data_IF_290948403745
#
_entry.id   IF_290948403745
#
_cell.length_a   1.000
_cell.length_b   1.000
_cell.length_c   1.000
_cell.angle_alpha   90.00
_cell.angle_beta   90.00
_cell.angle_gamma   90.00
#
_symmetry.space_group_name_H-M   'P 1'
#
loop_
_entity.id
_entity.type
_entity.pdbx_description
1 polymer ?
#
# COMPACT_ATOMS: atom_id res chain seq x y z
N UNK A 1 -15.40 -22.38 -1.77
CA UNK A 1 -16.49 -21.68 -0.13
C UNK A 1 -17.39 -20.74 -0.62
N UNK A 2 -18.83 -20.72 -0.52
CA UNK A 2 -18.91 -18.87 -1.38
C UNK A 2 -18.73 -18.20 0.18
N UNK A 3 -18.65 -18.59 1.63
CA UNK A 3 -17.98 -17.71 2.57
C UNK A 3 -17.00 -17.28 2.63
N UNK A 4 -15.90 -18.21 1.35
CA UNK A 4 -14.33 -17.27 1.32
C UNK A 4 -14.73 -15.91 0.35
N UNK A 5 -15.60 -16.22 -0.50
CA UNK A 5 -15.73 -15.17 -2.18
C UNK A 5 -15.99 -13.56 -1.28
N UNK A 6 -16.83 -13.68 -0.03
CA UNK A 6 -16.90 -12.47 0.51
C UNK A 6 -15.48 -11.72 1.09
N UNK A 7 -14.33 -12.79 1.63
CA UNK A 7 -13.24 -12.58 2.33
C UNK A 7 -12.20 -11.34 1.28
N UNK A 8 -12.23 -12.27 0.09
CA UNK A 8 -11.39 -11.65 -0.87
C UNK A 8 -12.32 -10.88 -2.16
N UNK A 9 -11.43 -9.76 -2.60
CA UNK A 9 -11.99 -9.61 -3.88
C UNK A 9 -10.90 -9.92 -5.05
N UNK A 10 -11.66 -10.41 -5.93
CA UNK A 10 -10.50 -11.07 -7.27
C UNK A 10 -9.98 -9.36 -7.64
N UNK A 11 -8.75 -9.87 -8.50
CA UNK A 11 -8.15 -8.40 -9.45
C UNK A 11 -8.84 -9.02 -10.70
N UNK A 12 -9.87 -8.12 -11.50
CA UNK A 12 -9.95 -7.92 -12.72
C UNK A 12 -9.91 -6.62 -13.08
N UNK A 13 -9.32 -6.94 -14.57
CA UNK A 13 -9.09 -5.92 -15.52
C UNK A 13 -9.99 -4.95 -16.27
N UNK A 14 -10.95 -4.99 -15.72
CA UNK A 14 -12.11 -4.37 -15.94
C UNK A 14 -13.61 -3.89 -14.64
N UNK A 15 -12.94 -4.27 -13.53
CA UNK A 15 -12.89 -3.96 -12.25
C UNK A 15 -12.41 -3.07 -11.52
N UNK A 16 -13.10 -2.03 -10.73
CA UNK A 16 -11.62 -1.94 -9.62
C UNK A 16 -12.02 -1.87 -8.16
N UNK A 17 -10.86 -2.58 -8.20
CA UNK A 17 -10.28 -3.22 -6.27
C UNK A 17 -10.45 -2.35 -4.93
N UNK A 18 -11.84 -2.38 -4.56
CA UNK A 18 -12.15 -1.37 -3.27
C UNK A 18 -10.57 -1.64 -2.03
N UNK A 19 -10.05 -2.71 -2.33
CA UNK A 19 -9.07 -3.57 -1.39
C UNK A 19 -8.19 -3.35 -1.47
N UNK A 20 -6.99 -2.60 -3.08
CA UNK A 20 -6.36 -1.78 -3.23
C UNK A 20 -6.50 -0.35 -3.87
N UNK A 21 -4.99 -0.09 -3.45
CA UNK A 21 -4.88 1.40 -3.52
C UNK A 21 -5.79 1.97 -5.43
N UNK A 22 -5.71 3.22 -5.13
CA UNK A 22 -5.84 3.82 -6.44
C UNK A 22 -4.33 3.69 -7.31
N UNK A 23 -3.49 3.64 -6.97
CA UNK A 23 -2.08 3.69 -7.45
C UNK A 23 -1.96 1.84 -8.43
N UNK A 24 -2.38 1.07 -7.47
CA UNK A 24 -2.36 -0.42 -7.91
C UNK A 24 -3.53 -0.70 -8.84
N UNK A 25 -4.90 0.07 -8.59
CA UNK A 25 -5.96 0.02 -9.55
C UNK A 25 -5.56 1.25 -10.80
N UNK A 26 -4.54 2.19 -10.74
CA UNK A 26 -3.90 2.25 -12.45
C UNK A 26 -3.22 1.59 -12.87
N UNK A 27 -2.23 1.30 -12.29
CA UNK A 27 -1.02 0.00 -12.83
C UNK A 27 -1.99 -1.38 -12.92
N UNK A 28 -2.32 -1.99 -12.56
CA UNK A 28 -2.99 -3.30 -11.96
C UNK A 28 -1.64 -4.14 -12.44
N UNK A 29 -0.83 -3.77 -11.25
CA UNK A 29 0.27 -4.74 -11.50
C UNK A 29 1.47 -3.92 -10.30
N UNK A 30 2.50 -4.30 -10.17
CA UNK A 30 3.30 -4.11 -9.38
C UNK A 30 4.54 -3.79 -9.53
N UNK A 31 5.00 -2.33 -8.99
CA UNK A 31 5.85 -1.82 -9.67
C UNK A 31 7.58 -2.99 -9.28
N UNK A 32 8.22 -3.00 -10.59
CA UNK A 32 9.85 -3.26 -10.90
C UNK A 32 10.90 -2.62 -10.23
N UNK A 33 11.49 -2.57 -9.14
CA UNK A 33 12.24 -1.07 -8.85
C UNK A 33 11.28 -0.19 -8.33
N UNK A 34 12.21 1.05 -8.36
CA UNK A 34 12.02 2.13 -8.07
C UNK A 34 11.24 2.99 -9.07
N UNK A 35 11.20 2.67 -10.27
CA UNK A 35 10.47 3.20 -11.57
C UNK A 35 8.71 4.29 -11.18
N UNK A 36 8.28 3.13 -10.35
CA UNK A 36 6.43 3.34 -10.34
C UNK A 36 6.33 2.70 -9.15
N UNK A 37 7.22 3.06 -8.01
CA UNK A 37 6.79 3.54 -6.23
C UNK A 37 5.88 3.98 -6.45
N UNK A 38 5.05 3.81 -5.29
CA UNK A 38 3.66 4.51 -5.04
C UNK A 38 3.90 6.38 -4.67
N UNK A 39 5.23 6.12 -3.89
CA UNK A 39 5.51 7.23 -3.57
C UNK A 39 6.00 8.53 -4.30
N UNK A 40 6.46 7.80 -5.50
CA UNK A 40 7.47 8.64 -6.80
C UNK A 40 6.15 8.98 -8.18
N UNK A 41 5.32 7.73 -7.95
CA UNK A 41 3.59 8.27 -8.96
C UNK A 41 3.46 9.58 -9.23
N UNK A 42 3.54 10.17 -8.72
CA UNK A 42 3.10 11.95 -8.89
C UNK A 42 4.16 12.65 -9.61
N UNK A 43 5.03 12.26 -9.32
CA UNK A 43 6.43 12.16 -10.03
C UNK A 43 6.76 12.40 -11.30
N UNK A 44 6.38 11.13 -11.98
CA UNK A 44 7.27 10.38 -13.10
C UNK A 44 5.79 10.63 -14.16
N UNK A 45 7.15 11.57 -14.96
CA UNK A 45 6.54 12.17 -16.49
C UNK A 45 5.25 11.12 -17.34
N UNK A 46 5.81 9.89 -16.95
CA UNK A 46 4.35 9.19 -18.16
C UNK A 46 3.27 9.01 -17.28
N UNK A 47 3.33 9.38 -16.01
CA UNK A 47 2.15 8.85 -14.70
C UNK A 47 1.25 10.05 -14.96
N UNK A 48 2.36 11.18 -14.99
CA UNK A 48 1.40 12.79 -15.37
C UNK A 48 0.91 12.84 -16.73
N UNK A 49 1.07 12.47 -17.69
CA UNK A 49 0.56 12.06 -19.02
C UNK A 49 -0.57 11.41 -18.60
N UNK A 50 -0.16 10.06 -18.56
CA UNK A 50 -1.73 9.48 -18.18
C UNK A 50 -2.84 9.67 -17.57
N UNK A 51 -2.84 10.49 -16.17
CA UNK A 51 -3.52 11.44 -15.91
C UNK A 51 -3.88 12.65 -16.87
N UNK A 52 -3.31 13.03 -17.40
CA UNK A 52 -3.68 14.52 -18.26
C UNK A 52 -4.80 13.74 -19.36
N UNK A 53 -4.28 12.80 -20.11
CA UNK A 53 -5.23 12.10 -20.92
C UNK A 53 -6.79 12.10 -20.88
N UNK A 54 -6.64 11.12 -19.44
CA UNK A 54 -7.74 11.00 -19.25
C UNK A 54 -8.58 12.11 -18.12
N UNK A 55 -8.60 13.21 -18.21
CA UNK A 55 -8.57 14.27 -17.50
C UNK A 55 -8.94 13.50 -15.75
N UNK A 56 -8.36 13.27 -15.01
CA UNK A 56 -7.74 13.16 -13.82
C UNK A 56 -6.84 14.49 -12.99
N UNK A 57 -6.13 14.70 -13.56
CA UNK A 57 -5.03 15.74 -13.03
C UNK A 57 -5.46 16.85 -12.13
N UNK A 58 -6.93 17.40 -12.45
CA UNK A 58 -7.28 18.72 -11.58
C UNK A 58 -8.33 17.73 -10.44
N UNK A 59 -9.15 16.90 -10.67
CA UNK A 59 -9.53 15.88 -9.87
C UNK A 59 -8.36 15.19 -8.90
N UNK A 60 -7.62 14.65 -8.86
CA UNK A 60 -6.48 14.51 -8.17
C UNK A 60 -6.42 15.20 -7.43
N UNK A 61 -5.69 16.57 -7.74
CA UNK A 61 -5.29 18.02 -6.84
C UNK A 61 -6.00 17.99 -5.80
N UNK A 62 -7.75 17.97 -6.29
CA UNK A 62 -8.65 18.50 -5.54
C UNK A 62 -8.86 17.46 -4.57
N UNK A 63 -8.97 16.18 -4.60
CA UNK A 63 -9.22 14.99 -3.78
C UNK A 63 -7.74 14.77 -2.88
N UNK A 64 -6.67 14.89 -3.64
CA UNK A 64 -4.97 15.36 -2.41
C UNK A 64 -5.35 16.13 -1.48
N UNK A 65 -5.71 17.42 -2.08
CA UNK A 65 -6.10 18.87 -1.00
C UNK A 65 -6.98 18.31 0.18
N UNK A 66 -8.17 17.64 -0.12
CA UNK A 66 -9.45 16.98 0.90
C UNK A 66 -8.40 15.85 1.41
N UNK A 67 -7.69 14.86 1.24
CA UNK A 67 -7.19 13.73 1.92
C UNK A 67 -5.56 14.84 2.75
N UNK A 68 -5.25 15.36 2.23
CA UNK A 68 -4.58 16.21 2.90
C UNK A 68 -5.07 16.96 4.22
N UNK A 69 -6.20 17.89 4.31
CA UNK A 69 -6.86 18.16 5.13
C UNK A 69 -7.55 17.73 5.99
N UNK A 70 -7.85 16.47 5.46
CA UNK A 70 -8.61 15.35 6.65
C UNK A 70 -7.62 14.50 7.12
N UNK A 71 -6.61 14.37 6.72
CA UNK A 71 -5.51 13.93 7.70
C UNK A 71 -5.02 14.84 8.88
N UNK A 72 -4.64 15.89 8.25
CA UNK A 72 -4.25 16.91 9.05
C UNK A 72 -5.21 17.31 10.17
N UNK A 73 -6.82 17.51 10.02
CA UNK A 73 -7.48 17.00 10.85
C UNK A 73 -8.06 16.50 12.21
N UNK A 74 -7.31 15.01 11.63
CA UNK A 74 -7.46 13.62 12.81
C UNK A 74 -6.13 13.39 13.29
N UNK A 75 -4.89 14.05 13.05
CA UNK A 75 -4.07 13.80 13.55
C UNK A 75 -2.92 14.67 13.71
N UNK A 76 -3.57 15.94 13.66
CA UNK A 76 -2.21 17.01 14.11
C UNK A 76 -1.94 16.89 15.54
N UNK A 77 -2.88 16.69 16.10
CA UNK A 77 -2.84 16.76 17.99
C UNK A 77 -2.80 15.28 18.71
N UNK A 78 -2.39 14.44 17.26
CA UNK A 78 -1.72 13.25 18.17
C UNK A 78 -0.42 12.70 18.51
N UNK A 79 0.39 12.17 19.09
CA UNK A 79 1.36 11.73 19.21
C UNK A 79 1.94 10.55 18.50
N UNK A 80 3.32 10.92 17.63
CA UNK A 80 3.44 9.90 16.75
C UNK A 80 3.16 8.11 17.13
N UNK A 81 2.83 7.78 18.25
CA UNK A 81 3.01 6.17 18.52
C UNK A 81 1.83 5.97 19.05
N UNK A 82 0.59 6.82 18.87
CA UNK A 82 -0.44 6.77 18.90
C UNK A 82 -0.96 5.62 17.73
N UNK A 83 -2.00 4.77 18.39
CA UNK A 83 -2.25 3.75 17.52
C UNK A 83 -3.12 3.88 16.39
N UNK A 84 -4.07 4.78 16.34
CA UNK A 84 -5.28 5.50 15.78
C UNK A 84 -4.12 6.02 14.34
N UNK A 85 -2.86 6.77 14.56
CA UNK A 85 -1.77 7.19 13.70
C UNK A 85 -1.47 5.95 12.70
N UNK A 86 -1.04 4.88 13.34
CA UNK A 86 -0.02 3.88 12.95
C UNK A 86 -1.16 2.65 12.18
N UNK A 87 -2.71 2.89 12.28
CA UNK A 87 -3.53 2.04 11.78
C UNK A 87 -4.05 2.36 10.68
N UNK A 88 -3.92 3.84 10.72
CA UNK A 88 -5.09 4.44 9.57
C UNK A 88 -4.35 5.84 8.94
N UNK A 89 -3.27 6.10 9.29
CA UNK A 89 -2.72 7.40 8.50
C UNK A 89 -1.71 6.72 7.61
N UNK A 90 -1.54 7.29 6.24
CA UNK A 90 -0.45 7.21 5.42
C UNK A 90 0.08 8.31 4.96
N UNK A 91 0.21 8.97 6.13
CA UNK A 91 0.96 9.98 6.28
C UNK A 91 1.71 9.68 7.27
N UNK A 92 3.54 10.15 7.15
CA UNK A 92 4.25 9.80 8.47
C UNK A 92 3.74 11.24 9.11
N UNK A 93 4.13 10.95 10.44
CA UNK A 93 4.26 12.02 11.88
C UNK A 93 5.09 12.84 11.18
N UNK A 94 6.02 13.04 10.57
CA UNK A 94 7.00 13.71 10.42
C UNK A 94 6.88 14.21 9.27
N UNK A 95 6.03 13.91 8.29
CA UNK A 95 5.82 14.67 7.31
C UNK A 95 4.43 15.56 7.42
N UNK A 96 3.56 15.21 8.56
CA UNK A 96 2.09 16.17 8.66
C UNK A 96 2.45 17.63 9.54
N UNK A 97 3.70 18.11 9.80
CA UNK A 97 3.87 19.09 9.65
C UNK A 97 4.06 20.02 8.34
N UNK A 98 4.88 19.18 7.22
CA UNK A 98 4.56 19.94 5.86
C UNK A 98 3.71 20.44 4.87
N UNK A 99 3.24 19.02 5.34
CA UNK A 99 1.06 18.88 4.64
C UNK A 99 0.63 19.98 5.47
N UNK A 100 0.58 20.62 6.42
CA UNK A 100 -0.40 21.34 7.29
C UNK A 100 0.24 22.66 6.59
N UNK A 101 1.66 22.91 6.84
CA UNK A 101 2.24 24.04 5.76
C UNK A 101 1.87 24.17 4.25
N UNK A 102 2.25 23.52 3.66
CA UNK A 102 1.63 23.18 2.42
C UNK A 102 0.04 23.98 2.23
N UNK A 103 -0.91 23.03 3.37
CA UNK A 103 -2.46 23.81 2.96
C UNK A 103 -3.10 25.28 3.89
N UNK A 104 -1.95 25.21 4.53
CA UNK A 104 -2.18 27.01 5.00
C UNK A 104 -1.74 28.29 4.14
N UNK A 105 -0.66 27.70 2.70
CA UNK A 105 -0.48 29.01 1.76
C UNK A 105 -1.11 28.24 0.89
N UNK A 106 -2.26 27.19 0.51
CA UNK A 106 -2.73 26.63 -0.55
C UNK A 106 -3.70 27.49 -0.89
N UNK A 107 -4.64 28.02 -1.78
CA UNK A 107 -6.23 27.96 -2.12
C UNK A 107 -6.66 27.12 -2.88
N UNK A 108 -7.49 26.61 -1.74
CA UNK A 108 -8.69 25.54 -2.59
C UNK A 108 -9.41 25.70 -3.92
N UNK A 109 -9.59 27.17 -4.24
CA UNK A 109 -10.16 27.88 -5.34
C UNK A 109 -8.77 27.35 -7.02
N UNK A 110 -7.67 27.19 -6.16
CA UNK A 110 -6.82 27.74 -7.23
C UNK A 110 -5.67 26.69 -7.27
N UNK A 111 -5.71 25.59 -6.75
CA UNK A 111 -4.59 24.35 -6.91
C UNK A 111 -3.45 24.26 -7.98
N UNK A 112 -4.10 24.58 -9.32
CA UNK A 112 -3.43 24.39 -10.29
C UNK A 112 -2.60 25.70 -10.47
N UNK A 113 -2.24 26.87 -9.68
CA UNK A 113 -1.37 27.31 -9.74
C UNK A 113 -0.19 27.08 -8.39
N UNK A 114 -0.23 26.28 -7.57
CA UNK A 114 0.91 26.01 -6.91
C UNK A 114 2.03 25.62 -7.37
N UNK A 115 3.15 25.23 -7.05
CA UNK A 115 4.57 24.86 -6.93
C UNK A 115 4.58 23.76 -7.62
N UNK A 116 5.42 23.49 -8.90
CA UNK A 116 5.32 22.05 -9.18
C UNK A 116 5.37 20.86 -7.67
N UNK A 117 6.30 21.10 -6.71
CA UNK A 117 7.09 20.77 -5.52
C UNK A 117 5.39 20.42 -5.07
N UNK A 118 4.81 21.11 -4.46
CA UNK A 118 3.70 21.30 -3.92
C UNK A 118 2.26 20.40 -4.29
N UNK A 119 2.47 20.74 -5.58
CA UNK A 119 1.16 20.27 -6.60
C UNK A 119 1.35 18.22 -6.78
N UNK A 120 2.82 17.89 -6.77
CA UNK A 120 3.23 16.57 -6.78
C UNK A 120 2.63 16.00 -5.40
N UNK A 121 3.43 16.75 -4.39
CA UNK A 121 2.94 16.81 -3.19
C UNK A 121 1.24 15.98 -2.52
N UNK A 122 0.47 16.63 -3.37
CA UNK A 122 -0.95 16.45 -2.82
C UNK A 122 -1.44 15.60 -4.03
N UNK A 123 -0.82 15.57 -5.44
CA UNK A 123 -1.04 14.66 -6.06
C UNK A 123 -0.58 13.19 -5.66
N UNK A 124 0.26 12.78 -4.87
CA UNK A 124 0.34 11.51 -4.40
C UNK A 124 -0.04 10.99 -3.51
N UNK A 125 -1.26 11.73 -2.83
CA UNK A 125 -2.16 11.09 -1.98
C UNK A 125 -2.99 10.65 -2.30
N UNK A 126 -3.50 10.46 -3.48
CA UNK A 126 -4.76 10.34 -3.73
C UNK A 126 -3.95 8.23 -4.67
N UNK A 127 -3.31 8.58 -4.97
CA UNK A 127 -2.41 6.85 -5.26
C UNK A 127 -2.33 6.31 -4.10
N UNK A 128 -2.33 6.60 -2.98
CA UNK A 128 -2.05 6.31 -1.67
C UNK A 128 -3.48 5.64 -0.81
N UNK A 129 -4.93 6.35 -1.26
CA UNK A 129 -6.05 6.00 -1.08
C UNK A 129 -6.79 4.55 -0.82
N UNK A 130 -6.87 3.92 0.04
CA UNK A 130 -7.28 2.51 -0.10
C UNK A 130 -9.04 2.29 0.13
N UNK A 131 -10.22 2.82 -0.77
CA UNK A 131 -10.90 2.68 -0.27
C UNK A 131 -12.22 2.04 1.00
N UNK A 132 -11.89 0.74 0.89
CA UNK A 132 -12.37 -0.07 1.68
C UNK A 132 -11.45 0.27 3.27
N UNK A 133 -10.56 0.59 3.28
CA UNK A 133 -9.51 0.76 4.41
C UNK A 133 -10.19 1.90 4.84
N UNK A 134 -9.76 3.44 4.39
CA UNK A 134 -9.23 4.50 4.32
C UNK A 134 -10.83 5.28 5.24
N UNK A 135 -11.92 4.57 3.80
CA UNK A 135 -13.26 4.59 4.20
C UNK A 135 -13.94 6.63 4.28
N UNK A 136 -12.95 7.13 3.76
CA UNK A 136 -12.68 8.64 3.41
C UNK A 136 -13.93 9.43 2.73
N UNK A 137 -14.46 8.27 1.44
CA UNK A 137 -15.60 8.61 0.98
C UNK A 137 -15.28 9.54 -0.92
N UNK A 138 -14.11 9.72 -1.18
CA UNK A 138 -13.70 10.25 -1.74
C UNK A 138 -12.88 9.86 -3.18
N UNK A 139 -13.43 8.17 -3.14
CA UNK A 139 -13.04 7.84 -4.15
C UNK A 139 -14.35 7.01 -4.92
N UNK A 140 -15.09 8.33 -5.39
CA UNK A 140 -16.48 8.07 -5.86
C UNK A 140 -16.12 7.23 -7.41
N UNK A 141 -17.94 6.43 -7.91
CA UNK A 141 -17.67 6.16 -9.23
C UNK A 141 -17.36 6.77 -10.27
N UNK A 142 -17.29 8.04 -10.02
CA UNK A 142 -16.43 8.84 -11.28
C UNK A 142 -15.16 8.54 -11.23
N UNK A 143 -14.79 9.06 -10.35
CA UNK A 143 -12.78 8.58 -9.87
C UNK A 143 -12.55 7.29 -10.33
N UNK A 144 -13.40 6.45 -9.91
CA UNK A 144 -13.68 4.74 -10.50
C UNK A 144 -12.94 4.66 -11.80
N UNK A 145 -14.46 5.23 -12.65
CA UNK A 145 -14.17 4.63 -13.86
C UNK A 145 -12.99 5.44 -14.40
N UNK A 146 -12.67 6.45 -14.38
CA UNK A 146 -11.76 7.79 -14.60
C UNK A 146 -9.91 6.54 -14.64
N UNK A 147 -9.88 6.04 -13.43
CA UNK A 147 -9.04 5.14 -12.86
C UNK A 147 -8.62 4.23 -13.79
N UNK A 148 -9.69 3.51 -13.95
CA UNK A 148 -9.83 2.19 -15.03
C UNK A 148 -9.48 2.85 -16.47
N UNK A 149 -10.10 3.81 -16.87
CA UNK A 149 -9.68 4.65 -18.09
C UNK A 149 -8.37 4.38 -18.34
N UNK A 150 -8.04 5.28 -16.95
CA UNK A 150 -6.08 5.56 -16.73
C UNK A 150 -5.44 4.34 -17.01
N UNK A 151 -5.85 2.88 -16.33
CA UNK A 151 -5.39 1.80 -16.51
C UNK A 151 -5.53 1.20 -17.92
N UNK A 152 -6.18 1.12 -18.67
CA UNK A 152 -6.49 1.31 -19.91
C UNK A 152 -5.32 1.67 -20.73
N UNK A 153 -5.50 3.08 -20.51
CA UNK A 153 -4.19 4.28 -21.34
C UNK A 153 -2.98 3.74 -20.24
N UNK A 154 -2.05 3.65 -19.54
CA UNK A 154 -1.18 3.44 -18.90
C UNK A 154 -0.94 1.63 -19.55
N UNK A 155 -1.55 0.66 -19.82
CA UNK A 155 -1.62 -0.58 -20.19
C UNK A 155 -1.10 -0.45 -21.74
N UNK A 156 -1.95 0.29 -22.33
CA UNK A 156 -1.64 -0.02 -23.76
C UNK A 156 -0.17 1.20 -24.69
N UNK A 157 0.20 1.91 -24.05
CA UNK A 157 1.13 2.86 -23.87
C UNK A 157 2.47 3.26 -23.21
N UNK A 158 2.27 2.34 -22.50
CA UNK A 158 3.33 1.90 -21.84
C UNK A 158 5.46 2.44 -23.05
N UNK A 159 6.20 2.85 -22.47
CA UNK A 159 7.03 3.43 -23.62
C UNK A 159 7.81 1.78 -23.23
N UNK A 160 8.17 0.83 -24.47
CA UNK A 160 8.85 -0.19 -24.21
C UNK A 160 10.17 0.29 -23.02
N UNK A 161 11.26 1.00 -23.16
CA UNK A 161 12.28 0.98 -22.37
C UNK A 161 11.51 1.11 -20.34
N UNK A 162 10.41 1.22 -20.19
CA UNK A 162 9.47 0.97 -18.87
C UNK A 162 8.89 -0.14 -18.73
N UNK A 163 8.57 -1.12 -19.64
CA UNK A 163 7.63 -2.15 -19.80
C UNK A 163 8.33 -3.41 -18.44
N UNK A 164 9.97 -3.08 -18.37
CA UNK A 164 10.27 -3.68 -17.23
C UNK A 164 10.05 -3.31 -15.82
N UNK A 165 9.92 -2.26 -15.93
CA UNK A 165 9.09 -1.44 -14.59
C UNK A 165 8.12 -1.60 -13.77
N UNK A 166 7.00 -2.55 -14.51
CA UNK A 166 6.07 -2.84 -14.14
C UNK A 166 5.78 -4.87 -14.52
N UNK A 167 5.24 -5.59 -13.23
CA UNK A 167 4.95 -6.99 -13.80
C UNK A 167 3.48 -6.95 -13.09
N UNK A 168 2.73 -6.64 -14.59
CA UNK A 168 1.00 -6.75 -14.63
C UNK A 168 0.56 -8.25 -13.88
N UNK A 169 -0.78 -8.04 -13.11
CA UNK A 169 -1.39 -8.87 -12.76
C UNK A 169 -2.04 -9.72 -13.98
N UNK A 170 -1.43 -11.14 -13.94
CA UNK A 170 -2.22 -11.92 -15.05
C UNK A 170 -2.42 -13.24 -14.31
N UNK A 171 -3.34 -13.61 -14.35
CA UNK A 171 -4.23 -15.06 -13.72
C UNK A 171 -2.97 -16.45 -14.01
N UNK A 172 -2.71 -16.61 -15.68
CA UNK A 172 -2.20 -17.14 -15.53
C UNK A 172 -0.12 -17.75 -15.32
N UNK A 173 0.16 -16.70 -15.33
CA UNK A 173 1.63 -16.20 -14.63
C UNK A 173 1.41 -15.55 -12.73
N UNK A 174 2.94 -16.52 -12.65
CA UNK A 174 3.24 -16.22 -11.43
C UNK A 174 3.78 -14.67 -11.30
N UNK A 175 3.26 -13.39 -10.01
CA UNK A 175 4.06 -12.23 -10.25
C UNK A 175 5.08 -12.20 -8.92
N UNK A 176 6.30 -12.32 -9.58
CA UNK A 176 7.26 -12.26 -8.88
C UNK A 176 7.54 -10.82 -7.94
N UNK A 177 6.64 -9.81 -8.45
CA UNK A 177 6.94 -8.82 -7.40
C UNK A 177 5.64 -8.72 -6.24
N UNK A 178 4.81 -9.28 -6.75
CA UNK A 178 3.68 -9.95 -5.91
C UNK A 178 4.11 -10.57 -4.54
N UNK A 179 3.47 -10.12 -3.20
CA UNK A 179 3.55 -11.15 -2.57
C UNK A 179 2.89 -12.65 -2.88
N UNK A 180 3.23 -13.55 -1.95
CA UNK A 180 2.39 -14.88 -1.79
C UNK A 180 1.28 -14.91 -1.86
N UNK A 181 0.39 -14.18 -0.89
CA UNK A 181 -1.04 -14.21 -0.88
C UNK A 181 -1.42 -13.71 -1.97
N UNK A 182 -1.22 -12.64 -2.29
CA UNK A 182 -1.54 -11.99 -3.14
C UNK A 182 -1.45 -12.68 -4.69
N UNK A 183 -0.51 -13.66 -4.56
CA UNK A 183 -0.57 -14.70 -5.67
C UNK A 183 -1.23 -15.95 -5.62
N UNK A 184 -1.53 -16.19 -4.71
CA UNK A 184 -2.50 -17.14 -4.22
C UNK A 184 -4.24 -17.14 -4.38
N UNK A 185 -4.19 -15.92 -4.04
CA UNK A 185 -6.19 -15.83 -4.28
C UNK A 185 -5.95 -14.77 -5.51
N UNK A 186 -4.96 -14.15 -6.16
CA UNK A 186 -5.35 -13.59 -6.85
C UNK A 186 -6.37 -12.53 -6.51
N UNK A 187 -5.86 -11.43 -5.60
CA UNK A 187 -7.11 -10.59 -5.30
C UNK A 187 -6.34 -10.06 -3.85
N UNK A 188 -7.22 -9.53 -3.38
CA UNK A 188 -6.98 -8.51 -1.97
C UNK A 188 -7.87 -8.75 -1.12
N UNK A 189 -7.37 -9.38 0.27
CA UNK A 189 -8.16 -8.96 1.37
C UNK A 189 -9.01 -8.49 1.87
N UNK A 190 -10.59 -8.04 1.82
CA UNK A 190 -11.20 -7.71 2.47
C UNK A 190 -11.29 -6.70 3.64
N UNK A 191 -11.03 -5.51 3.37
CA UNK A 191 -11.03 -4.91 4.76
C UNK A 191 -12.34 -4.51 4.95
N UNK A 192 -12.44 -4.17 6.28
CA UNK A 192 -13.67 -4.18 6.99
C UNK A 192 -15.03 -5.70 7.49
N UNK A 193 -14.00 -6.80 7.05
CA UNK A 193 -15.12 -7.74 6.91
C UNK A 193 -14.18 -8.48 8.33
N UNK A 194 -14.70 -8.76 9.27
CA UNK A 194 -14.27 -8.87 10.61
C UNK A 194 -13.55 -10.12 10.25
N UNK A 195 -11.75 -10.47 10.70
CA UNK A 195 -11.68 -12.01 11.08
C UNK A 195 -11.34 -12.05 9.83
N UNK A 196 -11.10 -11.56 8.33
CA UNK A 196 -11.35 -11.94 7.26
C UNK A 196 -9.57 -11.94 7.08
N UNK A 197 -8.93 -11.46 7.47
CA UNK A 197 -6.91 -11.36 7.70
C UNK A 197 -6.70 -12.85 8.46
N UNK A 198 -7.69 -13.03 9.18
CA UNK A 198 -6.88 -14.19 10.22
C UNK A 198 -7.22 -15.40 9.46
N UNK A 199 -9.01 -15.72 8.94
CA UNK A 199 -9.80 -16.40 8.39
C UNK A 199 -8.99 -17.26 7.00
N UNK A 200 -8.45 -16.09 6.33
CA UNK A 200 -7.70 -16.12 4.64
C UNK A 200 -6.44 -16.50 4.60
N UNK A 201 -5.90 -16.56 5.99
CA UNK A 201 -4.53 -16.46 6.97
C UNK A 201 -4.59 -18.31 7.36
N UNK A 202 -5.08 -18.45 7.84
CA UNK A 202 -5.70 -20.00 8.47
C UNK A 202 -5.81 -20.93 7.19
N UNK A 203 -6.20 -20.32 6.20
CA UNK A 203 -7.00 -20.71 4.94
C UNK A 203 -5.52 -21.36 4.11
N UNK A 204 -4.80 -20.63 4.03
CA UNK A 204 -3.42 -20.48 3.17
C UNK A 204 -2.45 -21.45 3.93
N UNK A 205 -2.51 -21.02 5.25
CA UNK A 205 -1.70 -21.84 6.01
C UNK A 205 -1.84 -23.60 5.85
N UNK A 206 -3.35 -23.85 6.16
CA UNK A 206 -3.75 -25.28 5.86
C UNK A 206 -3.24 -25.96 4.75
N UNK A 207 -3.48 -24.64 3.28
CA UNK A 207 -3.43 -25.20 1.93
C UNK A 207 -1.75 -25.19 1.87
N UNK A 208 -0.45 -24.90 2.57
CA UNK A 208 0.69 -24.83 2.53
C UNK A 208 0.92 -25.84 3.14
N UNK A 209 0.57 -26.13 4.18
CA UNK A 209 0.83 -27.25 4.59
C UNK A 209 0.17 -28.60 4.36
N UNK A 210 -0.66 -28.94 3.48
CA UNK A 210 -1.33 -30.18 3.19
C UNK A 210 -0.54 -30.29 1.60
N UNK A 211 0.17 -29.30 0.87
CA UNK A 211 0.83 -29.26 -0.50
C UNK A 211 2.61 -29.63 0.36
N UNK A 212 2.65 -29.61 1.24
CA UNK A 212 4.31 -29.86 1.89
C UNK A 212 5.34 -28.50 1.71
N UNK A 213 4.90 -27.32 1.24
CA UNK A 213 4.76 -25.89 0.63
C UNK A 213 6.05 -25.17 2.02
N UNK A 214 5.95 -25.44 3.33
CA UNK A 214 6.72 -24.98 3.84
C UNK A 214 7.96 -24.62 3.91
N UNK A 215 8.90 -25.29 3.48
CA UNK A 215 10.13 -25.04 2.71
C UNK A 215 10.22 -24.28 1.79
N UNK A 216 9.48 -24.12 0.72
CA UNK A 216 9.59 -23.37 0.10
C UNK A 216 9.38 -21.98 0.42
N UNK A 217 8.45 -21.88 0.80
CA UNK A 217 7.93 -20.35 0.98
C UNK A 217 8.92 -19.87 2.67
N UNK A 218 9.47 -20.87 2.74
CA UNK A 218 10.12 -20.08 4.17
C UNK A 218 11.49 -19.76 3.35
N UNK A 219 12.32 -20.29 2.41
CA UNK A 219 12.83 -20.27 1.43
C UNK A 219 13.13 -19.04 0.72
N UNK A 220 11.81 -18.82 -0.02
CA UNK A 220 11.38 -17.09 -0.32
C UNK A 220 11.31 -16.16 0.50
N UNK A 221 10.52 -16.48 1.96
CA UNK A 221 10.76 -15.36 2.87
C UNK A 221 12.24 -14.99 2.84
N UNK A 222 13.31 -15.96 3.48
CA UNK A 222 14.16 -15.82 3.43
C UNK A 222 15.15 -15.07 2.49
N UNK A 223 14.82 -15.21 1.27
CA UNK A 223 15.49 -14.22 0.17
C UNK A 223 14.97 -12.79 0.03
N UNK A 224 13.84 -12.44 0.53
CA UNK A 224 13.28 -11.36 0.95
C UNK A 224 14.47 -10.29 1.09
N UNK A 225 13.95 -8.96 -0.04
CA UNK A 225 14.89 -7.74 0.68
C UNK A 225 14.29 -7.20 1.36
N UNK A 226 14.92 -6.74 1.96
CA UNK A 226 14.52 -6.32 3.44
C UNK A 226 14.97 -4.84 3.55
N UNK A 227 15.53 -4.55 2.57
CA UNK A 227 15.70 -2.73 2.31
C UNK A 227 16.66 -2.56 2.97
N UNK A 228 17.12 -0.86 2.91
CA UNK A 228 18.51 -0.54 3.99
C UNK A 228 17.74 -0.30 5.45
N UNK A 229 18.74 -0.97 6.07
CA UNK A 229 18.08 -1.14 7.70
C UNK A 229 16.51 -1.76 8.06
N UNK A 230 16.21 -2.49 7.14
CA UNK A 230 14.84 -3.12 7.39
C UNK A 230 13.61 -2.39 6.98
N UNK A 231 14.06 -1.56 6.02
CA UNK A 231 13.01 -0.10 5.49
C UNK A 231 11.54 -0.86 5.40
N UNK A 232 11.71 -2.15 4.24
CA UNK A 232 10.53 -2.77 4.00
C UNK A 232 9.67 -3.66 5.28
N UNK A 233 10.20 -3.62 6.54
CA UNK A 233 9.69 -4.50 7.74
C UNK A 233 8.64 -3.84 8.02
N UNK A 234 7.54 -4.14 8.92
CA UNK A 234 6.52 -3.43 9.77
C UNK A 234 7.90 -3.29 11.36
N UNK A 235 7.32 -2.58 12.19
CA UNK A 235 8.27 -2.68 13.25
C UNK A 235 8.80 -3.63 14.31
N UNK A 236 7.09 -4.40 14.45
CA UNK A 236 6.98 -5.69 14.91
C UNK A 236 8.01 -6.98 13.89
N UNK A 237 7.73 -7.10 12.57
CA UNK A 237 8.62 -7.57 11.89
C UNK A 237 10.24 -7.51 12.48
N UNK A 238 11.01 -6.07 12.14
CA UNK A 238 11.91 -5.44 12.79
C UNK A 238 12.33 -6.31 14.33
N UNK A 239 11.39 -5.83 15.01
CA UNK A 239 11.82 -6.43 16.29
C UNK A 239 11.42 -7.96 16.39
N UNK A 240 10.79 -9.36 16.18
CA UNK A 240 11.27 -10.44 16.13
C UNK A 240 12.30 -11.18 15.10
N UNK A 241 12.63 -9.78 14.09
CA UNK A 241 14.26 -10.06 13.64
C UNK A 241 14.98 -10.44 14.54
N UNK A 242 15.30 -8.75 15.38
CA UNK A 242 16.45 -8.70 16.19
C UNK A 242 16.11 -9.61 17.14
N UNK A 243 15.11 -9.98 17.96
CA UNK A 243 15.18 -10.99 19.02
C UNK A 243 15.58 -12.38 18.24
N UNK A 244 15.37 -12.92 17.07
CA UNK A 244 16.19 -14.33 16.83
C UNK A 244 17.50 -14.05 16.12
N UNK A 245 17.80 -13.20 15.47
CA UNK A 245 19.22 -12.76 15.87
C UNK A 245 20.22 -12.33 16.91
N UNK A 246 19.35 -12.39 18.01
CA UNK A 246 20.35 -12.49 19.52
C UNK A 246 20.30 -13.78 19.89
N UNK A 247 19.07 -14.45 19.45
CA UNK A 247 19.18 -15.88 20.21
C UNK A 247 20.23 -16.76 19.45
N UNK A 248 20.12 -16.12 17.95
CA UNK A 248 21.14 -17.44 16.83
C UNK A 248 22.58 -17.01 17.49
N UNK A 249 23.04 -16.15 18.47
CA UNK A 249 24.16 -16.07 18.77
C UNK A 249 24.48 -16.49 20.19
N UNK A 250 23.63 -17.39 20.30
CA UNK A 250 23.84 -18.54 21.71
C UNK A 250 23.95 -17.99 22.98
N UNK A 251 23.83 -16.17 23.19
CA UNK A 251 24.22 -15.74 24.13
C UNK A 251 24.58 -16.60 25.55
N UNK A 252 25.51 -15.83 26.49
CA UNK A 252 25.39 -17.29 27.77
C UNK A 252 24.37 -16.32 28.86
N UNK A 253 24.05 -14.63 28.73
CA UNK A 253 23.12 -13.89 28.78
C UNK A 253 22.31 -12.86 27.96
N UNK A 254 21.12 -13.26 28.03
CA UNK A 254 19.99 -12.37 27.39
C UNK A 254 19.29 -11.53 27.62
N UNK A 255 19.67 -9.76 27.67
CA UNK A 255 18.75 -9.17 27.99
C UNK A 255 17.69 -8.38 27.38
N UNK A 256 16.49 -8.46 27.52
CA UNK A 256 15.93 -7.96 26.53
C UNK A 256 14.61 -7.34 27.37
N UNK A 257 14.70 -5.82 26.49
CA UNK A 257 14.06 -4.09 27.13
C UNK A 257 13.20 -3.59 25.98
N UNK A 258 12.43 -3.48 26.25
CA UNK A 258 10.94 -3.62 25.42
C UNK A 258 10.66 -3.83 24.44
N UNK A 259 11.25 -5.42 24.80
CA UNK A 259 11.27 -6.06 23.07
C UNK A 259 9.79 -6.77 22.46
N UNK A 260 8.91 -6.44 23.16
CA UNK A 260 7.22 -6.54 22.75
C UNK A 260 6.27 -5.01 22.48
N UNK A 261 7.10 -4.08 22.74
CA UNK A 261 6.50 -2.72 22.74
C UNK A 261 5.58 -2.78 21.30
N UNK A 262 6.44 -3.43 20.22
CA UNK A 262 6.10 -3.14 18.81
C UNK A 262 5.18 -4.25 18.48
N UNK A 263 4.70 -5.51 19.01
CA UNK A 263 3.99 -6.10 18.74
C UNK A 263 2.73 -5.49 19.22
N UNK A 264 1.37 -6.21 18.74
CA UNK A 264 0.31 -6.71 19.11
C UNK A 264 0.05 -7.12 19.91
N UNK A 265 -1.42 -7.26 20.58
CA UNK A 265 -1.93 -8.05 21.92
C UNK A 265 -1.75 -9.28 22.30
N UNK A 266 -1.91 -9.89 20.79
CA UNK A 266 -2.55 -11.06 20.13
C UNK A 266 -0.65 -12.00 20.46
N UNK A 267 -0.29 -11.43 19.66
CA UNK A 267 1.18 -11.78 19.09
C UNK A 267 2.41 -11.55 20.77
N UNK A 268 1.78 -10.49 21.92
CA UNK A 268 2.48 -10.35 23.01
C UNK A 268 2.07 -11.75 23.91
N UNK A 269 0.80 -11.96 23.31
CA UNK A 269 0.37 -13.16 24.79
C UNK A 269 0.76 -15.13 24.07
N UNK A 270 1.77 -15.21 22.88
CA UNK A 270 1.68 -16.08 22.14
C UNK A 270 3.89 -16.18 22.72
#
# INVERSE_FOLDING_TARGET
>A
DPDLLVLVEGFDVDAYNQNASVGENLMFGNPVGDVFDVEHLAEHPYVLDVLAQVGLTEQFLSVGYQVASTMVELFADLPPEHELFQQFSFISADELPDIQALLQRSDRANLAALPDEDRAQLMSLPFKLIPARHRLGLVDDDLQGKVLEARRYFAANLPDQLRSAVEFFNVEEYNATANIQDNILFGKVAYGQAQAADRVGALISDVIAELGLHEVVAEVGLNFDVGIAGSRLSAAQRQKLAMARALMKRPDVLILSESTTSLDSATQAE
#
